data_IF_371395542118
#
_entry.id   IF_371395542118
#
_cell.length_a   1.000
_cell.length_b   1.000
_cell.length_c   1.000
_cell.angle_alpha   90.00
_cell.angle_beta   90.00
_cell.angle_gamma   90.00
#
_symmetry.space_group_name_H-M   'P 1'
#
loop_
_entity.id
_entity.type
_entity.pdbx_description
1 polymer ?
#
# COMPACT_ATOMS: atom_id res chain seq x y z
N UNK A 1 81.22 13.27 83.24
CA UNK A 1 82.29 13.92 83.58
C UNK A 1 82.08 15.31 83.77
N UNK A 2 81.89 15.96 84.62
CA UNK A 2 82.54 17.16 84.59
C UNK A 2 81.34 18.44 84.52
N UNK A 3 80.21 18.75 85.71
CA UNK A 3 79.98 19.81 86.23
C UNK A 3 81.53 21.04 86.37
N UNK A 4 81.02 22.05 86.42
CA UNK A 4 80.28 22.58 87.69
C UNK A 4 79.72 24.02 87.67
N UNK A 5 79.05 24.70 88.93
CA UNK A 5 79.12 25.85 89.47
C UNK A 5 78.85 27.08 89.14
N UNK A 6 77.97 27.68 89.62
CA UNK A 6 77.33 28.24 90.95
C UNK A 6 77.64 29.54 91.13
N UNK A 7 76.19 30.51 91.91
CA UNK A 7 76.42 31.14 93.24
C UNK A 7 75.55 32.30 92.67
N UNK A 8 74.48 32.51 93.12
CA UNK A 8 73.69 32.84 94.79
C UNK A 8 74.07 33.73 94.99
N UNK A 9 73.38 35.11 95.65
CA UNK A 9 71.98 35.00 96.31
C UNK A 9 71.62 36.61 96.26
N UNK A 10 70.32 36.31 96.42
CA UNK A 10 70.35 36.81 98.00
C UNK A 10 68.30 37.11 97.76
N UNK A 11 68.12 36.84 98.83
CA UNK A 11 66.43 36.94 99.57
C UNK A 11 65.91 38.27 100.49
N UNK A 12 64.49 38.69 100.07
CA UNK A 12 63.81 39.03 100.81
C UNK A 12 62.53 39.08 100.14
N UNK A 13 61.05 38.83 100.68
CA UNK A 13 60.32 38.71 100.55
C UNK A 13 59.36 40.11 101.17
N UNK A 14 57.70 40.24 100.56
CA UNK A 14 57.11 40.05 99.54
C UNK A 14 56.51 41.06 98.89
N UNK A 15 55.94 41.00 97.83
CA UNK A 15 55.14 42.57 97.21
C UNK A 15 54.42 42.19 96.74
N UNK A 16 53.11 41.37 97.25
CA UNK A 16 51.93 40.88 96.07
C UNK A 16 51.43 41.69 95.44
N UNK A 17 51.50 41.57 94.16
CA UNK A 17 50.84 42.10 93.01
C UNK A 17 49.51 41.19 92.58
N UNK A 18 48.50 42.03 92.24
CA UNK A 18 47.67 41.67 92.04
C UNK A 18 46.97 41.38 90.78
N UNK A 19 46.11 39.98 90.80
CA UNK A 19 45.53 39.14 90.07
C UNK A 19 44.70 40.09 89.05
N UNK A 20 45.17 40.72 88.13
CA UNK A 20 44.78 41.11 86.89
C UNK A 20 44.61 40.06 85.66
N UNK A 21 42.88 40.21 85.96
CA UNK A 21 42.05 39.43 84.59
C UNK A 21 42.13 40.23 83.72
N UNK A 22 43.18 39.73 82.65
CA UNK A 22 42.99 40.18 81.17
C UNK A 22 42.18 39.23 80.55
N UNK A 23 40.56 39.05 80.73
CA UNK A 23 39.86 38.50 80.32
C UNK A 23 38.44 38.76 79.41
N UNK A 24 38.93 40.57 79.40
CA UNK A 24 37.75 41.11 78.45
C UNK A 24 37.96 42.01 77.41
N UNK A 25 38.86 41.36 76.36
CA UNK A 25 39.18 42.17 75.39
C UNK A 25 39.03 41.52 73.98
N UNK A 26 39.01 40.25 74.51
CA UNK A 26 38.90 39.17 73.80
C UNK A 26 37.38 38.78 73.05
N UNK A 27 36.50 39.08 73.71
CA UNK A 27 35.12 38.42 73.51
C UNK A 27 34.60 39.51 72.06
N UNK A 28 34.87 40.63 71.99
CA UNK A 28 34.43 41.28 70.76
C UNK A 28 34.77 40.89 69.49
N UNK A 29 36.42 40.62 69.48
CA UNK A 29 36.75 40.20 68.38
C UNK A 29 36.34 38.61 68.33
N UNK A 30 35.96 37.43 68.99
CA UNK A 30 35.59 36.24 69.28
C UNK A 30 33.91 36.40 68.56
N UNK A 31 33.34 37.32 68.72
CA UNK A 31 32.12 37.55 68.10
C UNK A 31 31.88 38.35 66.89
N UNK A 32 32.46 38.96 66.76
CA UNK A 32 33.19 39.19 64.96
C UNK A 32 33.61 38.34 64.23
N UNK A 33 34.50 37.29 64.53
CA UNK A 33 34.86 36.37 64.12
C UNK A 33 33.49 35.52 64.04
N UNK A 34 33.05 35.30 64.53
CA UNK A 34 31.75 33.97 64.50
C UNK A 34 30.98 34.90 63.62
N UNK A 35 30.79 35.89 63.57
CA UNK A 35 29.63 36.62 63.24
C UNK A 35 30.10 36.15 61.74
N UNK A 36 31.47 37.07 61.56
CA UNK A 36 32.13 36.60 59.67
C UNK A 36 31.79 35.49 59.15
N UNK A 37 32.18 34.40 60.41
CA UNK A 37 31.98 32.84 60.06
C UNK A 37 30.73 32.12 59.48
N UNK A 38 29.86 32.88 60.19
CA UNK A 38 28.14 32.65 60.14
C UNK A 38 27.96 32.85 59.49
N UNK A 39 28.22 33.96 58.43
CA UNK A 39 27.98 34.59 57.25
C UNK A 39 29.01 34.18 56.00
N UNK A 40 29.93 33.84 56.23
CA UNK A 40 30.91 33.53 54.69
C UNK A 40 29.75 31.34 55.07
N UNK A 41 29.54 31.13 56.36
CA UNK A 41 28.70 29.53 56.33
C UNK A 41 27.67 29.92 55.36
N UNK A 42 26.53 30.91 55.57
CA UNK A 42 25.18 31.16 54.87
C UNK A 42 25.53 31.51 53.20
N UNK A 43 26.75 32.38 52.79
CA UNK A 43 26.71 32.76 51.89
C UNK A 43 27.12 30.79 51.04
N UNK A 44 28.22 30.51 51.72
CA UNK A 44 28.28 29.28 51.08
C UNK A 44 27.13 28.54 50.74
N UNK A 45 26.41 28.10 51.83
CA UNK A 45 25.51 27.31 51.71
C UNK A 45 24.26 27.63 50.38
N UNK A 46 24.13 29.44 50.35
CA UNK A 46 23.23 29.61 49.38
C UNK A 46 24.10 29.53 48.01
N UNK A 47 25.34 29.76 47.57
CA UNK A 47 26.11 29.13 46.54
C UNK A 47 25.81 27.70 46.46
N UNK A 48 25.75 26.73 46.92
CA UNK A 48 25.75 25.48 47.11
C UNK A 48 24.28 25.13 46.66
N UNK A 49 23.57 25.94 47.40
CA UNK A 49 21.80 25.79 46.97
C UNK A 49 21.71 26.14 45.77
N UNK A 50 22.02 27.27 44.79
CA UNK A 50 21.79 27.86 43.87
C UNK A 50 22.72 26.62 42.33
N UNK A 51 23.80 26.48 42.71
CA UNK A 51 24.27 25.23 42.20
C UNK A 51 23.67 23.63 41.74
N UNK A 52 22.93 23.21 42.68
CA UNK A 52 22.52 21.98 43.03
C UNK A 52 21.10 22.34 42.08
N UNK A 53 20.15 23.23 42.11
CA UNK A 53 19.27 24.43 41.16
C UNK A 53 19.30 24.16 40.20
N UNK A 54 20.47 24.77 39.59
CA UNK A 54 20.87 25.04 37.93
C UNK A 54 21.58 23.50 37.47
N UNK A 55 22.13 22.85 38.20
CA UNK A 55 22.36 21.24 37.90
C UNK A 55 21.55 20.76 37.43
N UNK A 56 20.42 20.49 38.71
CA UNK A 56 19.04 19.76 38.27
C UNK A 56 17.91 20.55 37.15
N UNK A 57 18.05 21.87 36.89
CA UNK A 57 17.56 23.01 35.86
C UNK A 57 18.06 22.33 34.04
N UNK A 58 19.29 22.19 34.59
CA UNK A 58 20.23 21.68 32.85
C UNK A 58 20.04 20.90 32.99
N UNK A 59 19.95 19.60 34.03
CA UNK A 59 19.55 18.18 33.46
C UNK A 59 18.43 17.95 33.03
N UNK A 60 17.26 18.67 33.81
CA UNK A 60 15.90 18.76 32.96
C UNK A 60 15.57 18.91 31.91
N UNK A 61 16.32 20.26 31.70
CA UNK A 61 15.80 20.83 29.92
C UNK A 61 16.68 19.65 29.06
N UNK A 62 18.05 19.32 29.25
CA UNK A 62 18.29 18.06 28.42
C UNK A 62 17.37 17.23 28.61
N UNK A 63 16.66 16.34 29.48
CA UNK A 63 15.62 15.35 29.35
C UNK A 63 14.72 16.13 28.74
N UNK A 64 14.32 16.77 28.63
CA UNK A 64 13.00 17.41 27.98
C UNK A 64 13.06 17.83 26.27
N UNK A 65 14.29 18.30 26.32
CA UNK A 65 14.99 18.26 25.01
C UNK A 65 15.00 17.36 24.14
N UNK A 66 15.17 16.22 24.43
CA UNK A 66 15.62 14.78 24.80
C UNK A 66 13.69 13.95 24.34
N UNK A 67 13.28 14.26 24.78
CA UNK A 67 11.71 14.08 24.43
C UNK A 67 11.16 14.66 23.30
N UNK A 68 11.30 15.98 23.18
CA UNK A 68 11.29 16.89 22.13
C UNK A 68 12.03 16.38 20.62
N UNK A 69 12.57 16.20 20.43
CA UNK A 69 13.40 15.07 19.60
C UNK A 69 12.68 13.98 19.59
N UNK A 70 12.41 13.20 20.22
CA UNK A 70 11.73 11.85 20.06
C UNK A 70 10.00 11.88 19.70
N UNK A 71 9.39 13.36 20.12
CA UNK A 71 8.11 13.55 19.41
C UNK A 71 8.27 14.19 18.03
N UNK A 72 9.44 15.00 17.71
CA UNK A 72 9.53 15.78 16.50
C UNK A 72 10.05 14.64 15.40
N UNK A 73 10.82 13.57 15.57
CA UNK A 73 10.96 12.14 14.82
C UNK A 73 9.77 11.66 14.72
N UNK A 74 9.14 11.33 15.42
CA UNK A 74 7.71 10.86 15.56
C UNK A 74 6.78 11.57 14.38
N UNK A 75 6.61 12.64 14.82
CA UNK A 75 5.74 13.40 13.67
C UNK A 75 6.42 13.59 12.55
N UNK A 76 7.94 13.31 11.74
CA UNK A 76 8.38 13.53 10.85
C UNK A 76 7.89 12.31 10.17
N UNK A 77 8.09 11.27 10.74
CA UNK A 77 7.66 9.94 10.52
C UNK A 77 5.81 9.92 10.00
N UNK A 78 5.47 10.42 10.62
CA UNK A 78 4.05 10.15 10.20
C UNK A 78 3.90 11.48 9.48
N UNK A 79 4.88 12.16 9.08
CA UNK A 79 4.62 13.02 7.78
C UNK A 79 4.72 12.73 6.66
N UNK A 80 6.13 11.71 6.53
CA UNK A 80 6.51 11.09 5.42
C UNK A 80 5.23 10.12 5.07
N UNK A 81 4.85 9.46 6.29
CA UNK A 81 3.64 8.16 6.05
C UNK A 81 2.94 9.10 4.99
N UNK A 82 1.95 10.18 5.57
CA UNK A 82 0.73 10.69 5.03
C UNK A 82 1.48 11.33 3.57
N UNK A 83 2.79 12.02 2.81
CA UNK A 83 2.67 12.52 2.24
C UNK A 83 2.87 11.32 1.21
N UNK A 84 3.30 10.37 1.40
CA UNK A 84 3.64 8.74 0.42
C UNK A 84 2.46 8.42 0.22
N UNK A 85 1.20 8.50 1.03
CA UNK A 85 -0.10 7.86 1.13
C UNK A 85 -1.22 9.00 -0.26
N UNK A 86 -0.61 10.33 0.09
CA UNK A 86 -1.26 11.58 -0.84
C UNK A 86 -0.53 11.63 -1.84
N UNK A 87 0.24 11.06 -2.22
CA UNK A 87 0.91 10.95 -3.85
C UNK A 87 0.61 10.09 -4.44
N UNK A 88 0.07 8.92 -3.47
CA UNK A 88 0.02 7.68 -4.37
C UNK A 88 -1.51 7.99 -4.67
N UNK A 89 -2.25 8.43 -4.04
CA UNK A 89 -3.83 9.00 -3.75
C UNK A 89 -3.89 10.09 -5.33
N UNK A 90 -3.26 10.95 -5.56
CA UNK A 90 -3.00 11.75 -6.47
C UNK A 90 -2.96 11.33 -7.38
N UNK A 91 -1.78 10.43 -7.94
CA UNK A 91 -1.70 9.47 -8.64
C UNK A 91 -2.92 8.73 -9.73
N UNK A 92 -3.63 7.97 -8.47
CA UNK A 92 -4.59 7.80 -8.96
C UNK A 92 -5.43 8.89 -10.07
N UNK A 93 -5.89 9.67 -8.73
CA UNK A 93 -6.94 10.97 -9.11
C UNK A 93 -6.23 11.21 -10.88
N UNK A 94 -5.04 11.34 -11.41
CA UNK A 94 -4.62 11.73 -12.47
C UNK A 94 -4.53 10.48 -13.68
N UNK A 95 -5.34 9.67 -13.22
CA UNK A 95 -5.60 8.97 -14.27
C UNK A 95 -6.69 9.05 -15.26
N UNK A 96 -6.52 9.64 -16.54
CA UNK A 96 -7.31 9.66 -17.30
C UNK A 96 -8.21 8.04 -17.38
N UNK A 97 -9.40 7.87 -16.73
CA UNK A 97 -10.14 6.57 -16.97
C UNK A 97 -11.53 6.33 -17.08
N UNK A 98 -11.88 7.24 -18.13
CA UNK A 98 -13.11 7.14 -18.80
C UNK A 98 -14.73 7.19 -17.57
N UNK A 99 -14.17 7.27 -16.58
CA UNK A 99 -15.21 7.13 -15.08
C UNK A 99 -15.33 6.02 -15.05
N UNK A 100 -13.96 5.16 -15.03
CA UNK A 100 -14.06 3.72 -13.78
C UNK A 100 -13.48 4.13 -12.62
N UNK A 101 -13.56 4.92 -11.74
CA UNK A 101 -14.03 5.71 -11.05
C UNK A 101 -14.55 6.74 -10.65
N UNK A 102 -15.89 6.11 -9.91
CA UNK A 102 -16.79 6.59 -10.00
C UNK A 102 -16.69 7.98 -9.45
N UNK A 103 -17.45 9.02 -9.97
CA UNK A 103 -17.50 10.56 -9.50
C UNK A 103 -17.54 11.02 -7.64
N UNK A 104 -18.08 10.11 -7.42
CA UNK A 104 -18.34 10.06 -5.81
C UNK A 104 -17.13 9.27 -4.94
N UNK A 105 -16.59 8.95 -5.31
CA UNK A 105 -15.29 7.75 -5.48
C UNK A 105 -14.77 8.95 -5.43
N UNK A 106 -14.35 9.43 -6.84
CA UNK A 106 -13.87 10.71 -6.99
C UNK A 106 -13.16 11.58 -5.68
N UNK A 107 -14.59 12.10 -5.63
CA UNK A 107 -14.70 13.19 -4.46
C UNK A 107 -14.44 12.97 -3.35
N UNK A 108 -14.84 11.73 -2.94
CA UNK A 108 -14.38 11.22 -1.51
C UNK A 108 -12.83 11.04 -1.44
N UNK A 109 -12.19 10.62 -2.14
CA UNK A 109 -10.52 10.07 -2.22
C UNK A 109 -10.03 12.00 -2.19
N UNK A 110 -10.38 12.67 -2.85
CA UNK A 110 -9.66 14.13 -3.06
C UNK A 110 -10.05 15.13 -1.49
N UNK A 111 -11.26 14.80 -1.27
CA UNK A 111 -11.73 15.58 0.11
C UNK A 111 -10.97 14.95 1.17
N UNK A 112 -10.73 13.48 1.11
CA UNK A 112 -9.72 13.14 2.43
C UNK A 112 -8.18 13.65 2.20
N UNK A 113 -7.97 13.45 0.91
CA UNK A 113 -6.35 14.28 0.54
C UNK A 113 -6.15 15.91 0.78
N UNK A 114 -7.61 16.13 0.50
CA UNK A 114 -7.16 17.86 1.35
C UNK A 114 -6.87 18.04 2.81
N UNK A 115 -7.68 16.86 3.44
CA UNK A 115 -7.78 17.24 5.06
C UNK A 115 -6.77 16.69 5.91
N UNK A 116 -5.98 15.31 4.75
CA UNK A 116 -4.48 15.56 5.22
C UNK A 116 -3.44 16.26 4.45
N UNK A 117 -3.59 16.98 3.75
CA UNK A 117 -3.06 18.05 3.12
C UNK A 117 -2.95 19.20 4.29
N UNK A 118 -4.01 19.57 4.96
CA UNK A 118 -4.48 20.77 5.95
C UNK A 118 -3.93 20.01 7.37
N UNK A 119 -4.01 19.00 7.54
CA UNK A 119 -3.30 18.01 9.24
C UNK A 119 -1.32 18.43 8.33
N UNK A 120 -1.28 17.86 7.20
CA UNK A 120 0.45 17.49 7.32
C UNK A 120 0.81 19.08 7.34
N UNK A 121 -0.12 20.09 6.66
CA UNK A 121 1.05 22.02 6.79
C UNK A 121 0.89 22.05 8.08
N UNK A 122 -0.61 22.15 9.03
CA UNK A 122 -0.55 21.79 10.08
C UNK A 122 0.63 21.47 11.54
N UNK A 123 0.72 20.36 11.38
CA UNK A 123 1.85 19.69 11.48
C UNK A 123 3.01 20.08 11.50
N UNK A 124 3.54 20.55 10.50
CA UNK A 124 5.04 20.72 9.47
C UNK A 124 5.80 21.98 10.27
N UNK A 125 4.45 23.07 10.70
CA UNK A 125 4.23 24.32 11.37
C UNK A 125 4.51 24.47 12.67
N UNK A 126 4.85 23.42 13.39
CA UNK A 126 5.15 22.92 14.56
C UNK A 126 6.43 22.15 14.92
N UNK A 127 7.00 21.85 13.95
CA UNK A 127 8.50 20.87 14.08
C UNK A 127 9.09 22.35 14.89
N UNK A 128 10.02 21.94 15.27
CA UNK A 128 11.16 22.61 16.38
C UNK A 128 12.57 23.21 15.18
N UNK A 129 12.91 24.54 15.47
CA UNK A 129 14.46 25.23 14.80
C UNK A 129 15.24 24.17 15.62
N UNK A 130 16.34 25.43 15.45
CA UNK A 130 18.21 24.72 16.49
C UNK A 130 17.60 24.85 17.87
N UNK A 131 17.59 23.90 18.50
CA UNK A 131 17.43 23.66 19.88
C UNK A 131 18.40 24.87 20.80
N UNK A 132 18.23 25.79 21.81
CA UNK A 132 18.39 27.01 22.36
C UNK A 132 20.23 26.08 23.28
N UNK A 133 20.92 27.26 23.24
CA UNK A 133 22.06 26.77 24.05
C UNK A 133 22.15 26.57 25.54
N UNK A 134 22.53 25.76 26.11
CA UNK A 134 22.91 25.59 27.92
C UNK A 134 24.46 26.69 27.81
N UNK A 135 24.27 27.67 28.42
CA UNK A 135 25.81 28.49 28.97
C UNK A 135 26.13 27.93 29.57
N UNK A 136 27.91 28.86 30.06
CA UNK A 136 28.52 27.84 30.74
C UNK A 136 27.90 28.61 32.52
N UNK A 137 27.94 27.94 33.11
CA UNK A 137 27.57 28.19 34.37
C UNK A 137 28.27 29.20 35.16
N UNK A 138 27.57 30.30 35.59
CA UNK A 138 28.27 31.59 36.32
C UNK A 138 28.76 31.14 38.03
N UNK A 139 29.56 31.75 38.39
CA UNK A 139 30.37 32.10 39.77
C UNK A 139 28.98 32.08 40.65
N UNK A 140 28.74 33.33 40.21
CA UNK A 140 27.82 34.22 41.75
C UNK A 140 26.85 33.83 41.96
N UNK A 141 25.86 33.54 43.19
CA UNK A 141 24.54 32.51 43.25
C UNK A 141 23.90 33.58 42.83
N UNK A 142 23.78 34.53 42.69
CA UNK A 142 22.76 35.35 42.29
C UNK A 142 22.63 35.74 40.33
N UNK A 143 23.59 35.42 39.66
CA UNK A 143 24.28 34.78 38.43
C UNK A 143 23.25 33.54 37.92
N UNK A 144 23.98 32.62 38.66
CA UNK A 144 22.79 31.34 39.18
C UNK A 144 21.69 31.28 38.94
N UNK A 145 21.21 31.71 39.96
CA UNK A 145 19.23 32.20 40.29
C UNK A 145 19.11 32.40 39.01
N UNK A 146 19.70 33.61 38.46
CA UNK A 146 19.32 33.90 37.26
C UNK A 146 18.99 32.93 36.34
N UNK A 147 20.45 32.39 35.30
CA UNK A 147 20.12 31.73 34.31
C UNK A 147 19.33 30.12 35.10
N UNK A 148 19.46 29.95 36.17
CA UNK A 148 18.11 28.67 36.58
C UNK A 148 17.24 28.92 35.99
N UNK A 149 16.61 29.92 36.82
CA UNK A 149 15.08 30.28 36.12
C UNK A 149 14.77 30.84 34.94
N UNK A 150 16.41 30.96 34.07
CA UNK A 150 16.12 31.03 32.37
C UNK A 150 15.91 29.25 32.02
N UNK A 151 16.52 28.82 32.53
CA UNK A 151 16.85 27.05 32.17
C UNK A 151 15.34 26.55 32.51
N UNK A 152 14.62 26.91 33.92
CA UNK A 152 13.34 26.54 33.77
C UNK A 152 12.00 27.39 33.21
N UNK A 153 12.16 28.74 32.27
CA UNK A 153 11.52 28.83 31.28
C UNK A 153 11.77 28.05 29.85
N UNK A 154 13.01 27.62 29.74
CA UNK A 154 13.25 26.73 28.48
C UNK A 154 12.37 25.29 28.56
N UNK A 155 12.48 24.91 30.05
CA UNK A 155 11.90 23.50 30.27
C UNK A 155 10.30 23.30 29.93
N UNK A 156 9.82 24.63 30.54
CA UNK A 156 8.74 24.39 30.26
C UNK A 156 7.95 24.85 29.01
N UNK A 157 9.19 25.80 28.08
CA UNK A 157 8.56 26.29 26.28
C UNK A 157 8.76 24.82 25.73
N UNK A 158 10.04 23.68 26.21
CA UNK A 158 10.41 22.64 25.26
C UNK A 158 8.81 21.50 25.54
N UNK A 159 8.29 21.48 27.29
CA UNK A 159 7.03 20.36 27.49
C UNK A 159 5.81 21.16 26.81
N UNK A 160 5.65 22.46 26.26
CA UNK A 160 4.74 22.76 25.88
C UNK A 160 5.16 22.33 24.20
N UNK A 161 6.07 22.42 23.83
CA UNK A 161 6.25 22.03 22.44
C UNK A 161 6.08 20.40 22.48
N UNK A 162 6.81 19.86 23.20
CA UNK A 162 6.79 18.40 23.17
C UNK A 162 5.35 18.08 23.33
N UNK A 163 4.08 19.00 23.91
CA UNK A 163 3.02 18.30 24.17
C UNK A 163 2.01 19.17 22.47
N UNK A 164 2.10 19.89 22.02
CA UNK A 164 1.83 20.21 20.37
C UNK A 164 2.11 19.48 19.13
N UNK A 165 3.47 18.46 19.58
CA UNK A 165 3.68 17.63 18.65
C UNK A 165 3.02 16.35 18.89
N UNK A 166 2.74 15.84 19.88
CA UNK A 166 1.90 14.72 20.48
C UNK A 166 0.45 15.37 19.81
N UNK A 167 -0.06 16.06 20.12
CA UNK A 167 -1.49 16.38 19.68
C UNK A 167 -1.45 16.71 18.58
N UNK A 168 -0.42 17.27 17.68
CA UNK A 168 -0.60 17.00 16.55
C UNK A 168 -0.74 15.89 15.56
N UNK A 169 0.10 15.19 16.06
CA UNK A 169 0.44 13.42 15.62
C UNK A 169 -1.22 12.43 14.85
N UNK A 170 -1.58 12.89 16.97
CA UNK A 170 -2.74 12.50 16.10
C UNK A 170 -3.87 12.15 15.71
N UNK A 171 -4.42 13.98 14.81
CA UNK A 171 -5.42 14.27 14.21
C UNK A 171 -4.71 14.12 12.62
N UNK A 172 -3.33 13.73 12.50
CA UNK A 172 -3.05 13.65 11.20
C UNK A 172 -2.47 11.86 10.90
N UNK A 173 -2.27 10.94 12.12
CA UNK A 173 -2.53 9.90 12.08
C UNK A 173 -4.36 9.42 11.20
N UNK A 174 -5.34 9.99 11.95
CA UNK A 174 -6.24 10.00 11.43
C UNK A 174 -6.75 9.95 10.40
N UNK A 175 -5.97 11.24 9.98
CA UNK A 175 -6.36 12.20 8.45
C UNK A 175 -5.57 11.11 7.85
N UNK A 176 -4.59 10.69 8.34
CA UNK A 176 -3.85 9.45 6.70
C UNK A 176 -4.60 7.84 6.70
N UNK A 177 -5.53 7.82 7.83
CA UNK A 177 -6.25 6.42 7.95
C UNK A 177 -7.30 6.42 7.15
N UNK A 178 -7.63 7.72 7.31
CA UNK A 178 -9.00 8.28 6.47
C UNK A 178 -9.01 8.34 5.16
N UNK A 179 -7.50 9.09 4.39
CA UNK A 179 -7.01 8.94 3.26
C UNK A 179 -6.71 7.33 3.31
N UNK A 180 -6.21 6.89 3.44
CA UNK A 180 -5.70 5.12 3.17
C UNK A 180 -7.67 4.65 2.63
N UNK A 181 -8.13 4.87 3.56
CA UNK A 181 -9.55 3.86 3.62
C UNK A 181 -10.27 4.69 2.22
N UNK A 182 -10.27 6.18 2.02
CA UNK A 182 -10.90 6.60 0.92
C UNK A 182 -10.47 6.01 -0.20
N UNK A 183 -9.14 5.84 -0.39
CA UNK A 183 -8.37 5.24 -1.40
C UNK A 183 -8.61 3.91 -1.51
N UNK A 184 -8.36 3.26 -0.70
CA UNK A 184 -8.80 1.55 -0.87
C UNK A 184 -10.09 1.36 -1.47
N UNK A 185 -10.95 2.22 -0.91
CA UNK A 185 -12.48 2.01 -1.51
C UNK A 185 -12.82 1.97 -3.11
N UNK A 186 -11.87 3.44 -3.28
CA UNK A 186 -11.92 4.25 -4.91
C UNK A 186 -11.61 3.03 -5.46
N UNK A 187 -10.34 2.53 -5.21
CA UNK A 187 -10.18 1.57 -6.35
C UNK A 187 -10.69 -0.10 -6.40
N UNK A 188 -10.77 0.01 -5.25
CA UNK A 188 -11.50 -1.35 -5.43
C UNK A 188 -12.97 -1.48 -6.10
N UNK A 189 -13.75 -0.24 -5.70
CA UNK A 189 -14.60 0.13 -6.58
C UNK A 189 -14.58 0.08 -8.08
N UNK A 190 -13.66 0.46 -8.35
CA UNK A 190 -12.85 0.44 -9.72
C UNK A 190 -12.72 -0.83 -10.38
N UNK A 191 -12.18 -1.69 -9.25
CA UNK A 191 -11.82 -3.11 -10.14
C UNK A 191 -13.25 -3.94 -10.17
N UNK A 192 -14.02 -3.55 -9.18
CA UNK A 192 -15.47 -4.18 -9.32
C UNK A 192 -16.17 -3.86 -10.54
N UNK A 193 -15.90 -2.41 -11.50
CA UNK A 193 -16.52 -2.05 -12.67
C UNK A 193 -15.85 -2.38 -13.67
N UNK A 194 -14.19 -2.54 -13.28
CA UNK A 194 -13.67 -3.19 -14.22
C UNK A 194 -13.83 -5.18 -14.74
N UNK A 195 -14.46 -5.09 -13.87
CA UNK A 195 -14.66 -7.03 -13.68
C UNK A 195 -15.95 -7.19 -14.63
N UNK A 196 -16.81 -6.26 -13.92
CA UNK A 196 -18.32 -5.73 -15.26
C UNK A 196 -18.21 -5.50 -16.11
N UNK A 197 -17.20 -4.79 -16.66
CA UNK A 197 -16.61 -4.64 -18.25
C UNK A 197 -16.61 -5.46 -18.94
N UNK A 198 -15.99 -6.89 -18.64
CA UNK A 198 -16.15 -7.94 -19.16
C UNK A 198 -17.22 -8.33 -19.92
N UNK A 199 -18.36 -8.49 -19.19
CA UNK A 199 -19.69 -8.57 -19.56
C UNK A 199 -20.00 -7.72 -20.70
N UNK A 200 -19.99 -6.71 -20.57
CA UNK A 200 -20.39 -5.28 -21.72
C UNK A 200 -19.54 -5.28 -23.03
N UNK A 201 -18.28 -5.93 -23.03
CA UNK A 201 -17.78 -6.14 -24.13
C UNK A 201 -17.46 -6.91 -24.49
N UNK A 202 -18.80 -8.23 -25.04
CA UNK A 202 -18.85 -9.40 -25.76
C UNK A 202 -19.67 -9.25 -27.18
N UNK A 203 -18.37 -9.42 -28.16
CA UNK A 203 -17.57 -9.87 -28.06
C UNK A 203 -16.26 -9.25 -28.07
N UNK A 204 -15.45 -9.67 -27.39
CA UNK A 204 -13.82 -9.40 -26.96
C UNK A 204 -12.70 -10.47 -27.61
N UNK A 205 -11.51 -10.09 -27.61
CA UNK A 205 -10.24 -11.06 -27.72
C UNK A 205 -10.22 -11.35 -26.12
N UNK A 206 -9.37 -12.81 -26.20
CA UNK A 206 -9.89 -13.33 -25.04
C UNK A 206 -8.51 -12.54 -23.76
N UNK A 207 -7.77 -12.18 -25.29
CA UNK A 207 -6.12 -11.28 -24.08
C UNK A 207 -6.47 -10.53 -23.38
N UNK A 208 -7.46 -9.77 -24.24
CA UNK A 208 -7.74 -8.15 -23.48
C UNK A 208 -8.69 -8.81 -21.83
N UNK A 209 -9.57 -9.87 -22.26
CA UNK A 209 -10.45 -10.23 -20.77
C UNK A 209 -9.77 -10.56 -19.94
N UNK A 210 -8.40 -11.64 -20.50
CA UNK A 210 -7.33 -11.84 -19.49
C UNK A 210 -6.65 -11.53 -18.67
N UNK A 211 -6.36 -10.11 -19.37
CA UNK A 211 -5.60 -8.81 -19.29
C UNK A 211 -5.97 -8.11 -17.86
N UNK A 212 -7.83 -7.52 -18.61
CA UNK A 212 -8.76 -7.21 -17.43
C UNK A 212 -8.89 -8.10 -15.79
N UNK A 213 -9.02 -8.97 -15.93
CA UNK A 213 -9.17 -10.31 -14.71
C UNK A 213 -8.22 -10.38 -13.93
N UNK A 214 -6.10 -9.88 -14.60
CA UNK A 214 -5.53 -9.99 -13.56
C UNK A 214 -5.40 -8.49 -13.09
N UNK A 215 -5.38 -7.55 -14.29
CA UNK A 215 -5.04 -5.85 -13.22
C UNK A 215 -6.23 -6.37 -11.98
N UNK A 216 -7.51 -6.68 -12.45
CA UNK A 216 -8.34 -6.49 -10.97
C UNK A 216 -7.91 -7.15 -9.34
N UNK A 217 -7.38 -8.28 -10.13
CA UNK A 217 -6.76 -9.20 -8.98
C UNK A 217 -6.00 -8.39 -8.06
N UNK A 218 -4.70 -8.11 -9.14
CA UNK A 218 -3.65 -6.88 -8.59
C UNK A 218 -3.92 -6.06 -7.92
N UNK A 219 -4.79 -4.74 -8.05
CA UNK A 219 -5.87 -4.05 -7.06
C UNK A 219 -5.89 -4.26 -6.41
N UNK A 220 -7.21 -5.58 -6.06
CA UNK A 220 -7.57 -6.39 -5.07
C UNK A 220 -6.78 -6.49 -4.15
N UNK A 221 -5.71 -7.17 -4.53
CA UNK A 221 -4.44 -7.28 -3.78
C UNK A 221 -3.54 -6.81 -2.73
N UNK A 222 -3.97 -5.44 -3.52
CA UNK A 222 -3.26 -4.20 -2.59
C UNK A 222 -3.79 -2.90 -2.33
N UNK A 223 -4.97 -3.12 -2.48
CA UNK A 223 -6.29 -1.90 -2.56
C UNK A 223 -6.43 -2.06 -0.86
N UNK A 224 -6.14 -2.99 0.08
CA UNK A 224 -6.30 -2.88 1.66
C UNK A 224 -4.92 -4.10 2.07
N UNK A 225 -4.36 -2.87 2.68
CA UNK A 225 -3.76 -1.64 3.18
C UNK A 225 -3.63 -0.79 1.83
N UNK A 226 -4.12 0.39 1.90
CA UNK A 226 -3.85 0.89 0.39
C UNK A 226 -2.18 0.75 0.25
N UNK A 227 -1.89 0.70 -0.55
CA UNK A 227 -0.37 0.42 -0.51
C UNK A 227 0.74 1.45 -1.23
N UNK A 228 1.10 2.31 -1.34
CA UNK A 228 1.75 3.67 -2.77
C UNK A 228 1.87 2.75 -4.23
N UNK A 229 2.09 1.59 -4.20
CA UNK A 229 2.28 1.07 -5.75
C UNK A 229 0.84 0.61 -6.30
N UNK A 230 -0.01 0.46 -5.59
CA UNK A 230 -1.44 0.81 -6.38
C UNK A 230 -1.50 1.88 -7.36
N UNK A 231 -1.23 2.51 -7.16
CA UNK A 231 -0.90 3.87 -8.27
C UNK A 231 -0.88 3.31 -9.54
N UNK A 232 0.17 2.43 -9.71
CA UNK A 232 0.53 1.76 -11.01
C UNK A 232 -0.09 0.90 -11.48
N UNK A 233 -0.79 -0.03 -10.56
CA UNK A 233 -2.02 -1.08 -10.57
C UNK A 233 -3.06 -0.48 -11.22
N UNK A 234 -3.43 0.76 -10.83
CA UNK A 234 -4.98 1.23 -10.77
C UNK A 234 -4.52 1.98 -12.58
N UNK A 235 -3.29 2.06 -12.79
CA UNK A 235 -3.47 2.87 -13.88
C UNK A 235 -3.33 1.57 -15.56
N UNK A 236 -2.76 0.53 -14.73
CA UNK A 236 -2.76 -0.86 -15.50
C UNK A 236 -3.93 -1.09 -15.88
N UNK A 237 -4.90 -1.40 -14.73
CA UNK A 237 -6.26 -1.50 -14.51
C UNK A 237 -6.86 -0.67 -15.98
N UNK A 238 -6.46 0.30 -15.65
CA UNK A 238 -7.23 1.57 -16.77
C UNK A 238 -7.12 1.13 -18.44
N UNK A 239 -5.66 1.07 -18.11
CA UNK A 239 -5.75 0.86 -19.94
C UNK A 239 -5.78 -0.62 -20.08
N UNK A 240 -6.46 -1.56 -19.11
CA UNK A 240 -6.44 -2.83 -19.19
C UNK A 240 -8.07 -2.92 -20.07
N UNK A 241 -9.00 -2.25 -19.17
CA UNK A 241 -10.14 -1.68 -19.69
C UNK A 241 -10.66 -0.89 -21.27
N UNK A 242 -9.49 0.00 -21.43
CA UNK A 242 -9.23 0.60 -23.04
C UNK A 242 -9.22 -0.69 -23.91
N UNK A 243 -7.91 -1.58 -23.59
CA UNK A 243 -8.16 -2.49 -24.45
C UNK A 243 -9.08 -3.62 -24.72
N UNK A 244 -9.49 -3.85 -23.84
CA UNK A 244 -10.76 -4.60 -23.75
C UNK A 244 -11.94 -4.06 -24.78
N UNK A 245 -12.26 -2.58 -24.18
CA UNK A 245 -13.30 -2.04 -25.09
C UNK A 245 -12.92 -1.68 -26.71
N UNK A 246 -11.91 -1.55 -27.26
CA UNK A 246 -11.02 -1.62 -28.23
C UNK A 246 -10.88 -2.45 -28.80
N UNK A 247 -10.89 -3.68 -28.34
CA UNK A 247 -10.68 -5.14 -28.69
C UNK A 247 -12.05 -5.69 -29.55
N UNK A 248 -12.94 -5.16 -28.27
CA UNK A 248 -14.62 -5.42 -28.75
C UNK A 248 -15.06 -4.58 -29.73
N UNK A 249 -14.91 -2.89 -29.93
CA UNK A 249 -15.07 -2.75 -31.38
C UNK A 249 -14.51 -3.14 -32.10
N UNK A 250 -13.11 -3.03 -32.43
CA UNK A 250 -12.84 -4.01 -33.49
C UNK A 250 -12.87 -5.28 -33.80
N UNK A 251 -13.20 -6.26 -32.70
CA UNK A 251 -14.19 -7.56 -33.41
C UNK A 251 -15.41 -7.06 -33.79
N UNK A 252 -15.85 -6.33 -33.39
CA UNK A 252 -17.74 -5.82 -34.12
C UNK A 252 -17.56 -5.60 -35.55
N UNK A 253 -16.47 -4.62 -35.24
CA UNK A 253 -15.88 -3.82 -37.26
C UNK A 253 -15.62 -5.00 -37.87
N UNK A 254 -14.86 -6.06 -37.63
CA UNK A 254 -14.46 -6.96 -38.52
C UNK A 254 -15.88 -7.90 -38.67
N UNK A 255 -16.64 -7.98 -38.29
CA UNK A 255 -17.60 -8.94 -37.35
C UNK A 255 -19.00 -8.14 -38.77
N UNK A 256 -18.72 -6.84 -39.14
CA UNK A 256 -19.71 -5.73 -39.61
C UNK A 256 -20.19 -6.51 -40.93
N UNK A 257 -21.23 -6.55 -42.02
CA UNK A 257 -22.03 -6.78 -43.48
C UNK A 257 -23.01 -7.48 -43.03
N UNK A 258 -23.03 -8.14 -44.01
CA UNK A 258 -24.55 -9.11 -44.64
C UNK A 258 -24.53 -10.14 -43.56
N UNK A 259 -23.07 -10.59 -43.08
CA UNK A 259 -23.10 -11.72 -42.33
C UNK A 259 -23.49 -11.67 -40.67
N UNK A 260 -23.33 -10.19 -40.36
CA UNK A 260 -22.96 -9.57 -38.67
C UNK A 260 -24.32 -10.28 -38.19
N UNK A 261 -25.64 -10.58 -38.37
CA UNK A 261 -26.28 -11.46 -37.26
C UNK A 261 -25.90 -12.78 -37.27
N UNK A 262 -25.98 -13.49 -38.36
CA UNK A 262 -25.58 -15.45 -38.60
C UNK A 262 -24.52 -15.35 -37.57
N UNK A 263 -22.95 -14.53 -37.33
CA UNK A 263 -22.10 -14.38 -37.11
C UNK A 263 -22.52 -14.46 -35.32
N UNK A 264 -23.05 -13.23 -35.31
CA UNK A 264 -23.48 -12.91 -33.14
C UNK A 264 -24.40 -14.14 -32.99
N UNK A 265 -25.29 -14.48 -33.69
CA UNK A 265 -26.18 -16.04 -33.41
C UNK A 265 -25.47 -16.84 -33.13
N UNK A 266 -24.83 -17.33 -33.58
CA UNK A 266 -23.44 -18.50 -34.31
C UNK A 266 -22.38 -18.43 -32.50
N UNK A 267 -22.22 -17.19 -32.37
CA UNK A 267 -20.81 -17.16 -31.13
C UNK A 267 -21.92 -17.18 -30.09
N UNK A 268 -23.03 -16.64 -30.09
CA UNK A 268 -23.77 -16.86 -28.11
C UNK A 268 -24.52 -18.89 -28.67
N UNK A 269 -24.37 -18.92 -29.81
CA UNK A 269 -24.56 -20.68 -29.59
C UNK A 269 -23.90 -21.71 -29.34
N UNK A 270 -22.34 -20.87 -29.67
CA UNK A 270 -20.97 -21.71 -29.33
C UNK A 270 -20.49 -21.02 -27.13
N UNK A 271 -20.88 -20.05 -27.36
CA UNK A 271 -20.66 -19.65 -25.72
C UNK A 271 -21.27 -20.86 -25.22
N UNK A 272 -22.86 -20.99 -25.14
CA UNK A 272 -23.74 -21.89 -24.69
C UNK A 272 -23.81 -22.67 -24.60
N UNK A 273 -23.10 -23.92 -25.62
CA UNK A 273 -22.55 -25.28 -25.32
C UNK A 273 -21.46 -25.75 -24.03
N UNK A 274 -20.56 -24.01 -23.94
CA UNK A 274 -19.44 -24.27 -23.18
C UNK A 274 -19.32 -22.95 -22.20
N UNK A 275 -20.25 -23.20 -21.08
CA UNK A 275 -20.73 -22.00 -20.38
C UNK A 275 -19.03 -21.56 -19.61
N UNK A 276 -18.68 -20.22 -19.54
CA UNK A 276 -17.33 -19.89 -18.97
C UNK A 276 -16.05 -20.60 -19.08
N UNK A 277 -16.02 -21.41 -19.94
CA UNK A 277 -15.28 -21.23 -21.10
C UNK A 277 -14.83 -19.69 -21.74
N UNK A 278 -13.76 -19.27 -21.92
CA UNK A 278 -13.21 -17.96 -22.61
C UNK A 278 -12.57 -18.61 -24.01
N UNK A 279 -13.87 -17.59 -25.00
CA UNK A 279 -13.80 -18.32 -26.44
C UNK A 279 -14.03 -17.04 -27.02
N UNK A 280 -12.93 -16.37 -27.77
CA UNK A 280 -13.22 -15.46 -29.24
C UNK A 280 -13.17 -16.57 -30.54
N UNK A 281 -13.84 -15.56 -31.64
CA UNK A 281 -13.66 -16.08 -33.17
C UNK A 281 -13.38 -15.04 -34.66
N UNK A 282 -12.90 -15.54 -35.23
CA UNK A 282 -12.16 -15.43 -36.37
C UNK A 282 -12.52 -15.50 -37.73
N UNK A 283 -13.29 -15.01 -38.76
CA UNK A 283 -13.71 -15.11 -39.49
C UNK A 283 -13.13 -14.81 -40.80
N UNK A 284 -12.78 -15.75 -41.47
CA UNK A 284 -12.01 -16.28 -42.82
C UNK A 284 -12.92 -16.36 -44.56
N UNK A 285 -12.62 -16.16 -45.36
CA UNK A 285 -13.40 -16.72 -46.51
C UNK A 285 -12.50 -18.67 -46.50
N UNK A 286 -11.37 -18.59 -46.21
CA UNK A 286 -11.12 -20.21 -46.30
C UNK A 286 -10.24 -20.19 -44.85
N UNK A 287 -10.41 -21.33 -44.42
CA UNK A 287 -9.79 -21.81 -43.38
C UNK A 287 -9.49 -23.32 -43.43
N UNK A 288 -8.00 -23.39 -43.37
CA UNK A 288 -7.59 -25.02 -43.86
C UNK A 288 -7.72 -25.22 -45.22
N UNK A 289 -7.64 -23.94 -46.41
CA UNK A 289 -7.80 -24.17 -47.90
C UNK A 289 -9.49 -24.70 -48.14
N UNK A 290 -10.69 -24.65 -47.10
CA UNK A 290 -11.99 -24.43 -47.77
C UNK A 290 -12.87 -23.32 -47.59
N UNK A 291 -13.84 -23.25 -48.17
CA UNK A 291 -14.79 -22.25 -47.38
C UNK A 291 -16.08 -21.90 -48.60
N UNK A 292 -16.22 -21.07 -49.01
CA UNK A 292 -17.62 -20.56 -49.54
C UNK A 292 -17.04 -20.68 -51.15
N UNK A 293 -15.54 -20.43 -51.60
CA UNK A 293 -15.12 -20.74 -52.97
C UNK A 293 -15.38 -21.84 -53.73
N UNK A 294 -14.72 -23.04 -52.58
CA UNK A 294 -14.86 -24.38 -53.22
C UNK A 294 -15.82 -25.33 -52.35
N UNK A 295 -16.74 -24.64 -51.58
CA UNK A 295 -18.90 -25.21 -51.90
C UNK A 295 -18.35 -26.24 -50.21
N UNK A 296 -17.39 -25.69 -49.09
CA UNK A 296 -17.17 -26.26 -47.79
C UNK A 296 -17.40 -25.12 -47.06
N UNK A 297 -17.85 -26.32 -45.89
CA UNK A 297 -17.86 -25.53 -44.54
C UNK A 297 -16.59 -25.76 -43.89
N UNK A 298 -15.75 -25.11 -43.44
CA UNK A 298 -14.67 -25.39 -42.61
C UNK A 298 -14.35 -24.44 -41.22
N UNK A 299 -14.06 -24.80 -40.22
CA UNK A 299 -13.75 -24.38 -39.08
C UNK A 299 -12.16 -25.18 -38.20
N UNK A 300 -11.86 -24.48 -37.63
CA UNK A 300 -10.24 -24.94 -36.83
C UNK A 300 -10.15 -24.33 -35.49
N UNK A 301 -10.13 -24.88 -34.28
CA UNK A 301 -9.87 -24.36 -33.21
C UNK A 301 -8.63 -24.63 -32.33
N UNK A 302 -7.99 -23.42 -32.53
CA UNK A 302 -6.58 -23.52 -31.40
C UNK A 302 -7.15 -23.04 -29.54
N UNK A 303 -6.65 -23.74 -28.75
CA UNK A 303 -6.37 -23.69 -27.13
C UNK A 303 -5.47 -23.45 -26.47
N UNK A 304 -5.29 -23.07 -25.39
CA UNK A 304 -4.39 -22.77 -24.43
C UNK A 304 -4.79 -22.95 -22.85
N UNK A 305 -3.96 -23.65 -22.27
CA UNK A 305 -4.03 -24.17 -20.61
C UNK A 305 -3.50 -22.60 -19.90
N UNK A 306 -2.75 -22.17 -20.14
CA UNK A 306 -2.31 -21.04 -19.85
C UNK A 306 -3.24 -19.99 -19.12
N UNK A 307 -3.35 -19.16 -18.16
CA UNK A 307 -3.59 -17.89 -17.80
C UNK A 307 -4.82 -18.08 -17.28
N UNK A 308 -5.40 -19.40 -17.11
CA UNK A 308 -6.88 -20.33 -16.91
C UNK A 308 -7.60 -20.42 -17.82
N UNK A 309 -7.16 -21.11 -19.47
CA UNK A 309 -7.04 -21.03 -20.47
C UNK A 309 -8.39 -20.75 -21.40
N UNK A 310 -8.38 -20.59 -22.49
CA UNK A 310 -8.69 -19.73 -23.64
C UNK A 310 -8.92 -20.46 -24.74
N UNK A 311 -9.64 -20.29 -26.04
CA UNK A 311 -10.06 -20.99 -27.30
C UNK A 311 -10.37 -19.72 -28.19
N UNK A 312 -9.29 -19.97 -29.00
CA UNK A 312 -10.11 -19.34 -30.58
C UNK A 312 -10.64 -19.72 -31.54
N UNK A 313 -12.00 -19.99 -32.18
CA UNK A 313 -12.61 -20.64 -33.32
C UNK A 313 -12.52 -19.64 -34.21
N UNK A 314 -11.67 -20.31 -35.61
CA UNK A 314 -11.95 -19.88 -36.74
C UNK A 314 -12.28 -20.23 -37.45
N UNK A 315 -13.59 -19.48 -38.24
CA UNK A 315 -14.94 -20.24 -38.85
C UNK A 315 -14.80 -19.60 -40.33
N UNK A 316 -14.84 -20.35 -41.23
CA UNK A 316 -15.22 -19.69 -42.88
C UNK A 316 -16.36 -19.22 -42.85
N UNK A 317 -16.11 -17.99 -43.60
CA UNK A 317 -17.96 -17.48 -44.39
C UNK A 317 -18.98 -18.23 -44.75
N UNK A 318 -18.55 -19.39 -45.36
CA UNK A 318 -19.70 -20.41 -45.49
C UNK A 318 -20.26 -20.27 -44.35
N UNK A 319 -20.11 -21.20 -43.19
CA UNK A 319 -20.27 -21.78 -42.08
C UNK A 319 -22.25 -20.43 -41.41
N UNK A 320 -21.22 -18.48 -41.76
CA UNK A 320 -21.97 -18.25 -41.39
C UNK A 320 -23.21 -18.06 -42.27
N UNK A 321 -22.89 -18.10 -43.60
CA UNK A 321 -24.14 -18.28 -44.76
C UNK A 321 -24.88 -19.21 -44.55
N UNK A 322 -24.31 -20.91 -44.18
CA UNK A 322 -25.34 -21.59 -44.18
C UNK A 322 -25.88 -21.82 -42.97
N UNK A 323 -25.70 -20.69 -42.01
CA UNK A 323 -26.40 -20.41 -40.51
C UNK A 323 -27.84 -20.22 -40.69
N UNK A 324 -28.62 -21.17 -40.34
CA UNK A 324 -28.77 -21.94 -38.88
C UNK A 324 -29.03 -23.45 -39.42
N UNK A 325 -28.35 -24.06 -40.52
CA UNK A 325 -28.21 -25.18 -41.08
C UNK A 325 -28.10 -26.32 -39.65
N UNK A 326 -28.86 -27.53 -39.76
CA UNK A 326 -28.08 -28.68 -39.33
C UNK A 326 -26.27 -28.80 -39.26
N UNK A 327 -25.72 -28.91 -40.06
CA UNK A 327 -24.42 -29.11 -40.64
C UNK A 327 -23.73 -27.94 -39.96
N UNK A 328 -23.83 -26.56 -40.29
CA UNK A 328 -23.42 -25.40 -39.42
C UNK A 328 -23.69 -25.27 -37.62
N UNK A 329 -24.55 -26.38 -37.34
CA UNK A 329 -24.52 -26.07 -35.51
C UNK A 329 -23.84 -27.27 -35.56
N UNK A 330 -23.22 -28.50 -36.35
CA UNK A 330 -22.76 -29.75 -36.05
C UNK A 330 -21.16 -29.40 -35.87
N UNK A 331 -21.29 -28.70 -36.81
CA UNK A 331 -19.60 -28.23 -36.85
C UNK A 331 -19.46 -27.22 -36.13
N UNK A 332 -20.20 -26.56 -35.47
CA UNK A 332 -19.50 -25.00 -34.24
C UNK A 332 -19.98 -25.91 -32.97
N UNK A 333 -20.71 -27.29 -33.16
CA UNK A 333 -20.97 -27.95 -31.65
C UNK A 333 -19.22 -28.76 -31.79
N UNK A 334 -18.79 -29.14 -32.61
CA UNK A 334 -17.66 -30.20 -33.14
C UNK A 334 -16.33 -29.14 -32.45
N UNK A 335 -16.31 -28.11 -32.97
CA UNK A 335 -15.20 -26.87 -32.87
C UNK A 335 -15.13 -26.53 -31.30
N UNK A 336 -16.45 -26.41 -30.47
CA UNK A 336 -16.45 -26.21 -29.42
C UNK A 336 -15.95 -27.15 -28.39
N UNK A 337 -16.27 -27.94 -28.76
CA UNK A 337 -15.53 -29.77 -28.35
C UNK A 337 -13.79 -29.78 -28.54
N UNK A 338 -13.38 -28.96 -29.07
CA UNK A 338 -11.18 -28.90 -29.18
C UNK A 338 -11.63 -27.76 -27.78
N UNK A 339 -12.80 -26.28 -27.85
CA UNK A 339 -11.93 -26.06 -26.69
C UNK A 339 -12.47 -26.00 -25.45
N UNK A 340 -13.63 -27.01 -25.06
CA UNK A 340 -14.32 -27.64 -23.82
C UNK A 340 -12.76 -28.14 -23.03
N UNK A 341 -12.38 -28.73 -23.84
CA UNK A 341 -11.12 -29.69 -23.14
C UNK A 341 -10.23 -28.93 -22.44
N UNK A 342 -9.95 -27.65 -22.32
CA UNK A 342 -9.67 -26.78 -21.29
C UNK A 342 -10.49 -26.90 -20.03
N UNK A 343 -11.62 -27.48 -19.73
CA UNK A 343 -11.67 -27.99 -18.51
C UNK A 343 -11.63 -29.62 -18.36
N UNK A 344 -11.74 -30.60 -19.27
CA UNK A 344 -11.83 -31.44 -19.68
C UNK A 344 -10.78 -32.19 -19.97
N UNK A 345 -9.73 -31.61 -19.90
CA UNK A 345 -7.97 -32.30 -20.12
C UNK A 345 -7.69 -33.92 -19.45
N UNK A 346 -8.53 -33.99 -18.27
CA UNK A 346 -7.91 -35.31 -17.40
C UNK A 346 -8.67 -36.24 -17.91
N UNK A 347 -9.82 -36.11 -18.90
CA UNK A 347 -10.39 -36.92 -19.12
C UNK A 347 -10.10 -37.93 -20.19
N UNK A 348 -9.31 -37.70 -21.18
CA UNK A 348 -8.87 -38.16 -22.39
C UNK A 348 -7.89 -38.22 -22.30
N UNK A 349 -6.94 -38.19 -24.09
CA UNK A 349 -5.78 -38.35 -24.36
C UNK A 349 -5.58 -36.99 -24.88
N UNK A 350 -4.84 -36.02 -24.49
CA UNK A 350 -4.95 -34.48 -25.26
C UNK A 350 -3.64 -34.33 -26.33
N UNK A 351 -2.91 -35.51 -25.95
CA UNK A 351 -1.35 -35.77 -27.04
C UNK A 351 -1.18 -35.76 -28.33
N UNK A 352 -2.45 -36.65 -28.91
CA UNK A 352 -2.91 -36.51 -29.89
C UNK A 352 -3.73 -35.91 -30.77
N UNK A 353 -3.32 -35.55 -31.93
CA UNK A 353 -4.70 -34.62 -32.98
C UNK A 353 -6.08 -36.00 -33.40
N UNK A 354 -5.47 -37.26 -33.40
CA UNK A 354 -6.65 -37.76 -33.62
C UNK A 354 -7.42 -38.17 -32.78
N UNK A 355 -6.93 -37.99 -31.40
CA UNK A 355 -7.79 -38.19 -30.05
C UNK A 355 -8.53 -36.91 -29.82
N UNK A 356 -8.05 -35.87 -29.99
CA UNK A 356 -8.90 -34.55 -30.40
C UNK A 356 -10.02 -34.21 -31.01
N UNK A 357 -9.58 -35.14 -32.04
CA UNK A 357 -10.58 -35.07 -33.28
C UNK A 357 -12.23 -35.84 -32.85
N UNK A 358 -11.57 -36.98 -32.21
CA UNK A 358 -12.45 -38.07 -31.73
C UNK A 358 -13.27 -37.26 -30.79
N UNK A 359 -12.86 -36.76 -29.67
CA UNK A 359 -13.29 -35.94 -28.25
C UNK A 359 -14.15 -34.90 -29.22
N UNK A 360 -13.59 -34.15 -29.83
CA UNK A 360 -14.85 -33.12 -30.41
C UNK A 360 -15.75 -33.60 -30.79
N UNK A 361 -15.38 -34.76 -31.42
CA UNK A 361 -17.20 -35.41 -32.37
C UNK A 361 -17.50 -35.64 -31.34
N UNK A 362 -17.23 -36.54 -30.36
CA UNK A 362 -17.87 -37.13 -29.37
C UNK A 362 -18.45 -36.12 -28.40
N UNK A 363 -17.92 -34.70 -28.03
CA UNK A 363 -18.95 -33.99 -27.30
C UNK A 363 -20.04 -33.50 -28.58
N UNK A 364 -19.82 -33.21 -29.73
CA UNK A 364 -21.07 -32.85 -30.55
C UNK A 364 -22.02 -33.91 -30.55
N UNK A 365 -21.74 -34.78 -31.09
CA UNK A 365 -22.23 -36.01 -30.45
C UNK A 365 -23.34 -35.89 -29.12
N UNK A 366 -22.20 -35.92 -27.94
CA UNK A 366 -23.13 -35.93 -26.83
C UNK A 366 -24.35 -34.77 -26.55
N UNK A 367 -23.96 -33.36 -27.08
CA UNK A 367 -24.94 -32.31 -27.30
C UNK A 367 -26.01 -32.99 -28.09
N UNK A 368 -25.95 -33.76 -28.83
CA UNK A 368 -27.34 -34.07 -29.54
C UNK A 368 -26.95 -33.82 -31.07
N UNK A 369 -26.15 -33.34 -31.03
CA UNK A 369 -25.34 -32.73 -33.01
C UNK A 369 -24.94 -33.90 -33.43
N UNK A 370 -26.07 -34.49 -34.62
CA UNK A 370 -25.93 -35.87 -34.89
C UNK A 370 -25.17 -36.10 -36.25
N UNK A 371 -25.50 -34.61 -37.40
CA UNK A 371 -25.27 -34.31 -38.48
C UNK A 371 -23.67 -34.71 -38.83
N UNK A 372 -23.22 -35.34 -39.76
CA UNK A 372 -21.86 -35.94 -40.67
C UNK A 372 -21.12 -34.62 -40.48
N UNK A 373 -21.35 -33.10 -40.36
CA UNK A 373 -20.62 -32.49 -40.58
C UNK A 373 -20.23 -31.84 -38.77
N UNK A 374 -20.88 -32.81 -37.94
CA UNK A 374 -19.73 -33.11 -36.36
C UNK A 374 -18.52 -33.57 -35.93
N UNK A 375 -18.11 -33.60 -37.19
CA UNK A 375 -16.48 -34.84 -37.42
C UNK A 375 -16.58 -36.02 -37.77
N UNK A 376 -17.70 -36.76 -38.02
CA UNK A 376 -18.19 -37.72 -38.20
C UNK A 376 -17.71 -37.95 -39.53
N UNK A 377 -17.88 -37.35 -40.79
CA UNK A 377 -17.56 -37.23 -42.26
C UNK A 377 -16.63 -37.30 -42.50
N UNK A 378 -15.05 -36.49 -41.46
CA UNK A 378 -13.84 -36.55 -41.78
C UNK A 378 -12.92 -37.14 -40.82
N UNK A 379 -13.40 -37.91 -39.72
CA UNK A 379 -12.42 -38.65 -38.77
C UNK A 379 -12.81 -39.74 -38.79
N UNK A 380 -14.31 -40.05 -38.79
CA UNK A 380 -15.42 -40.76 -38.64
C UNK A 380 -16.03 -41.16 -36.88
N UNK A 381 -17.01 -42.09 -36.60
CA UNK A 381 -17.54 -41.84 -35.43
C UNK A 381 -17.16 -42.63 -33.98
N UNK A 382 -17.05 -41.28 -32.79
CA UNK A 382 -15.74 -41.74 -32.04
C UNK A 382 -16.49 -43.53 -31.18
N UNK A 383 -15.56 -43.92 -30.40
CA UNK A 383 -16.50 -44.54 -29.67
C UNK A 383 -17.31 -44.34 -28.62
N UNK A 384 -18.82 -45.07 -28.20
CA UNK A 384 -19.53 -45.05 -27.36
C UNK A 384 -19.55 -44.25 -25.63
N UNK A 385 -17.74 -45.10 -25.60
CA UNK A 385 -17.31 -44.59 -23.97
C UNK A 385 -17.30 -43.37 -24.40
N UNK A 386 -16.28 -42.90 -24.95
CA UNK A 386 -15.74 -41.86 -25.54
C UNK A 386 -16.98 -40.45 -25.24
N UNK A 387 -18.39 -40.72 -26.23
CA UNK A 387 -19.53 -40.24 -26.39
C UNK A 387 -20.10 -39.96 -24.73
N UNK A 388 -19.78 -40.84 -24.06
CA UNK A 388 -20.62 -40.82 -22.45
C UNK A 388 -19.56 -40.38 -21.81
N UNK A 389 -17.80 -40.68 -21.70
CA UNK A 389 -17.00 -39.11 -21.18
C UNK A 389 -16.94 -38.03 -21.66
N UNK A 390 -17.31 -37.34 -22.64
CA UNK A 390 -17.57 -36.12 -23.00
C UNK A 390 -19.08 -35.76 -22.52
N UNK A 391 -20.22 -36.46 -22.54
CA UNK A 391 -21.15 -36.08 -22.05
C UNK A 391 -20.40 -35.75 -20.25
N UNK A 392 -20.21 -36.91 -19.77
CA UNK A 392 -19.44 -36.23 -18.19
C UNK A 392 -19.14 -35.01 -17.93
N UNK A 393 -18.47 -34.49 -18.93
CA UNK A 393 -17.64 -32.95 -18.42
C UNK A 393 -18.48 -31.64 -18.54
N UNK A 394 -19.71 -31.73 -18.93
CA UNK A 394 -20.66 -31.04 -19.21
C UNK A 394 -20.93 -30.70 -17.67
#
# INVERSE_FOLDING_TARGET
MHEPQTAAGDETPPATPSVGRTRRRVLPWVLSAAAVVLLLAGLAALQLTAWQRFDQASTGLRHTLERQDDASRDLQSALTGVNSVRDAATAVLAVPDDGLLPPDARAALSAAGDTATQQAKAATALLPGAHPHVGAREFWFWDVNAETARLERLVARARASTKSLSDAERPLRASTDALRTAASTAVSTAADRAAAAEGANVPADNEAVLDVRAAVDQVKQRASPFQPRVSGDYAALVQAVQKLEQSHATTLAAESGPLEQSRLDLEAFARSLAPGILMDFEWSDLVNGKGESNGYLSAETSWWYDRGGYATIRLSNSIAQDWPSDSAHAIVAHEVGHAITIRCRTMYDTTDATTAEAWATAWAISMGFTDDANGTSAYGSPPDSLVQTAAGCR
#
